data_IF_514795684994
#
_entry.id   IF_514795684994
#
_cell.length_a   1.000
_cell.length_b   1.000
_cell.length_c   1.000
_cell.angle_alpha   90.00
_cell.angle_beta   90.00
_cell.angle_gamma   90.00
#
_symmetry.space_group_name_H-M   'P 1'
#
loop_
_entity.id
_entity.type
_entity.pdbx_description
1 polymer ?
#
# COMPACT_ATOMS: atom_id res chain seq x y z
N UNK A 1 8.63 2.59 10.82
CA UNK A 1 8.55 3.61 9.46
C UNK A 1 9.29 5.21 9.65
N UNK A 2 10.46 4.95 8.78
CA UNK A 2 10.86 6.02 8.45
C UNK A 2 9.99 7.69 8.71
N UNK A 3 10.28 8.77 9.00
CA UNK A 3 9.49 9.69 8.96
C UNK A 3 9.63 11.00 8.19
N UNK A 4 11.08 11.28 7.82
CA UNK A 4 11.10 12.00 6.75
C UNK A 4 11.74 11.05 5.46
N UNK A 5 11.29 11.47 4.05
CA UNK A 5 11.54 10.65 3.16
C UNK A 5 12.12 11.89 2.37
N UNK A 6 13.37 11.42 1.49
CA UNK A 6 13.47 12.09 0.29
C UNK A 6 13.31 11.96 -0.60
N UNK A 7 13.13 12.43 -1.92
CA UNK A 7 12.59 12.49 -3.18
C UNK A 7 12.72 11.35 -3.99
N UNK A 8 14.63 11.00 -3.85
CA UNK A 8 14.66 9.63 -4.52
C UNK A 8 14.21 8.10 -3.70
N UNK A 9 14.48 8.16 -2.15
CA UNK A 9 13.64 6.97 -1.89
C UNK A 9 12.30 6.88 -1.80
N UNK A 10 11.19 8.13 -2.02
CA UNK A 10 10.13 8.37 -2.55
C UNK A 10 9.88 7.26 -3.61
N UNK A 11 10.76 7.63 -4.91
CA UNK A 11 10.76 7.26 -6.02
C UNK A 11 11.33 5.76 -6.05
N UNK A 12 12.35 5.24 -5.21
CA UNK A 12 12.50 3.88 -5.40
C UNK A 12 11.42 2.85 -4.46
N UNK A 13 10.80 3.47 -3.04
CA UNK A 13 10.32 2.80 -2.28
C UNK A 13 8.20 2.92 -2.03
N UNK A 14 8.03 4.10 -2.86
CA UNK A 14 7.04 4.44 -2.76
C UNK A 14 6.58 4.88 -4.33
N UNK A 15 6.65 4.04 -5.60
CA UNK A 15 6.55 4.25 -6.63
C UNK A 15 5.45 2.89 -6.57
N UNK A 16 4.13 3.13 -7.47
CA UNK A 16 3.44 1.75 -7.72
C UNK A 16 4.15 1.09 -8.98
N UNK A 17 4.17 -0.29 -9.04
CA UNK A 17 4.09 -1.10 -10.02
C UNK A 17 3.15 -1.15 -11.17
N UNK A 18 3.18 -1.84 -12.54
CA UNK A 18 1.86 -1.76 -13.10
C UNK A 18 0.94 -3.06 -12.36
N UNK A 19 1.22 -4.08 -12.02
CA UNK A 19 0.83 -5.26 -11.31
C UNK A 19 0.39 -5.07 -10.11
N UNK A 20 0.79 -3.64 -9.49
CA UNK A 20 0.03 -3.02 -7.79
C UNK A 20 -0.92 -2.05 -8.59
N UNK A 21 -0.69 -1.42 -9.49
CA UNK A 21 -1.65 -0.21 -10.50
C UNK A 21 -2.92 -1.37 -10.37
N UNK A 22 -3.19 -2.67 -11.01
CA UNK A 22 -4.14 -3.41 -11.34
C UNK A 22 -4.88 -3.30 -10.09
N UNK A 23 -4.63 -3.74 -9.31
CA UNK A 23 -5.00 -3.99 -7.93
C UNK A 23 -5.92 -2.65 -7.47
N UNK A 24 -5.73 -1.92 -7.71
CA UNK A 24 -6.24 -0.72 -8.19
C UNK A 24 -7.81 0.14 -8.45
N UNK A 25 -7.96 -0.93 -9.85
CA UNK A 25 -8.81 -0.51 -10.60
C UNK A 25 -10.26 -0.89 -10.20
N UNK A 26 -10.41 -1.69 -9.45
CA UNK A 26 -11.92 -1.76 -8.68
C UNK A 26 -12.35 -0.64 -7.45
N UNK A 27 -11.17 0.18 -7.34
CA UNK A 27 -11.50 1.05 -5.78
C UNK A 27 -11.42 2.66 -6.51
N UNK A 28 -11.80 3.80 -5.72
CA UNK A 28 -12.18 5.37 -6.19
C UNK A 28 -12.07 5.76 -5.01
N UNK A 29 -11.59 7.33 -5.12
CA UNK A 29 -11.47 8.30 -4.16
C UNK A 29 -10.12 7.82 -2.63
N UNK A 30 -10.79 7.82 -1.81
CA UNK A 30 -9.99 7.49 -0.19
C UNK A 30 -9.92 5.96 0.15
N UNK A 31 -10.94 5.41 -0.89
CA UNK A 31 -10.32 4.06 -0.88
C UNK A 31 -9.55 3.33 -1.93
N UNK A 32 -9.14 4.15 -3.32
CA UNK A 32 -8.23 3.80 -3.93
C UNK A 32 -6.17 4.32 -3.32
N UNK A 33 -6.69 5.49 -2.84
CA UNK A 33 -5.56 6.31 -1.99
C UNK A 33 -5.37 5.47 -1.00
N UNK A 34 -5.96 4.95 -0.10
CA UNK A 34 -5.91 4.44 1.17
C UNK A 34 -5.31 2.41 0.87
N UNK A 35 -5.77 2.11 0.16
CA UNK A 35 -5.10 0.67 -0.38
C UNK A 35 -3.85 1.21 -1.08
N UNK A 36 -3.25 1.93 -1.90
CA UNK A 36 -2.10 2.19 -2.48
C UNK A 36 -0.96 2.02 -0.94
N UNK A 37 -1.48 3.05 0.01
CA UNK A 37 -0.58 3.12 1.38
C UNK A 37 -0.48 2.30 1.75
N UNK A 38 -1.56 1.09 2.02
CA UNK A 38 -1.65 0.38 3.18
C UNK A 38 -0.72 -1.03 2.15
N UNK A 39 -0.75 -1.20 0.69
CA UNK A 39 0.11 -1.91 0.24
C UNK A 39 1.79 -1.63 0.12
N UNK A 40 2.36 -0.43 -0.30
CA UNK A 40 3.41 0.31 0.03
C UNK A 40 3.70 0.32 1.33
N UNK A 41 2.99 0.47 2.46
CA UNK A 41 3.62 0.29 3.90
C UNK A 41 3.48 -1.32 4.30
N UNK A 42 3.13 -1.88 3.98
CA UNK A 42 3.06 -3.59 3.95
C UNK A 42 4.44 -4.39 3.41
N UNK A 43 4.63 -3.53 1.97
CA UNK A 43 5.83 -4.32 1.52
C UNK A 43 7.20 -4.00 2.54
N UNK A 44 7.48 -2.84 2.67
CA UNK A 44 8.51 -1.96 3.98
C UNK A 44 8.21 -2.72 5.26
N UNK A 45 7.57 -2.80 5.50
CA UNK A 45 7.43 -2.92 7.27
C UNK A 45 6.72 -4.00 7.68
N UNK A 46 6.26 -4.84 6.52
CA UNK A 46 5.29 -6.58 6.91
C UNK A 46 4.81 -6.31 8.03
N UNK A 47 4.30 -5.41 7.82
CA UNK A 47 2.71 -4.97 8.86
C UNK A 47 1.69 -3.87 8.12
N UNK A 48 0.76 -3.87 9.04
CA UNK A 48 -0.44 -2.62 8.29
C UNK A 48 -0.39 -1.67 9.64
N UNK A 49 -0.51 -0.28 9.22
CA UNK A 49 -0.75 0.98 10.31
C UNK A 49 -1.58 0.72 11.07
N UNK A 50 -1.53 0.97 12.39
CA UNK A 50 -1.97 1.15 13.13
C UNK A 50 -3.28 2.26 13.44
N UNK A 51 -2.33 3.67 13.21
CA UNK A 51 -2.96 5.01 13.04
C UNK A 51 -2.56 5.43 11.90
N UNK A 52 -4.04 6.33 11.44
CA UNK A 52 -3.76 7.46 10.48
C UNK A 52 -2.13 8.52 10.55
N UNK A 53 -2.00 8.29 11.62
CA UNK A 53 -0.71 9.50 11.81
C UNK A 53 0.55 8.42 11.53
N UNK A 54 0.49 7.41 11.64
CA UNK A 54 1.86 6.49 11.08
C UNK A 54 2.73 6.76 9.76
N UNK A 55 1.76 7.26 8.69
CA UNK A 55 2.18 7.77 7.12
C UNK A 55 2.82 9.08 7.41
N UNK A 56 3.58 9.24 6.84
CA UNK A 56 4.15 10.54 6.91
C UNK A 56 3.62 11.11 5.60
N UNK A 57 3.12 12.99 5.69
CA UNK A 57 2.23 13.33 4.66
C UNK A 57 2.80 13.29 3.13
N UNK A 58 4.72 13.56 2.94
CA UNK A 58 4.94 13.19 1.79
C UNK A 58 4.94 12.20 0.93
N UNK A 59 5.01 10.87 1.66
CA UNK A 59 4.50 9.60 1.30
C UNK A 59 2.69 9.66 0.55
N UNK A 60 2.11 10.41 1.64
CA UNK A 60 0.74 10.85 1.16
C UNK A 60 0.45 11.26 -0.47
N UNK A 61 1.34 12.36 -0.11
CA UNK A 61 1.16 13.44 -1.45
C UNK A 61 1.78 12.67 -2.75
N UNK A 62 3.02 11.82 -2.37
CA UNK A 62 3.47 11.26 -3.63
C UNK A 62 2.49 10.09 -4.60
N UNK A 63 2.04 9.64 -3.03
CA UNK A 63 1.31 8.19 -3.95
C UNK A 63 -0.03 9.02 -4.04
N UNK A 64 -0.71 9.70 -3.63
CA UNK A 64 -1.83 10.74 -4.14
C UNK A 64 -1.58 10.90 -5.83
N UNK A 65 -0.33 11.53 -6.21
CA UNK A 65 0.07 11.92 -7.84
C UNK A 65 -0.53 10.50 -8.00
N UNK A 66 0.11 9.45 -7.79
CA UNK A 66 0.31 7.92 -8.98
C UNK A 66 -1.51 7.67 -9.04
N UNK A 67 -1.82 7.79 -8.13
CA UNK A 67 -3.32 7.19 -8.24
C UNK A 67 -4.62 8.12 -8.32
N UNK A 68 -3.91 9.19 -8.70
CA UNK A 68 -5.23 10.35 -9.48
C UNK A 68 -5.79 11.12 -8.43
N UNK A 69 -5.63 10.82 -7.06
CA UNK A 69 -6.53 11.40 -6.06
C UNK A 69 -5.74 12.19 -5.54
N UNK A 70 -6.69 13.40 -4.77
CA UNK A 70 -6.25 14.27 -3.73
C UNK A 70 -5.71 13.63 -2.91
N UNK A 71 -5.02 14.38 -2.07
CA UNK A 71 -4.49 13.91 -0.82
C UNK A 71 -5.11 14.44 0.33
N UNK A 72 -6.04 14.94 0.08
CA UNK A 72 -7.12 15.35 1.41
C UNK A 72 -7.96 14.03 1.70
N UNK A 73 -8.43 13.27 0.48
CA UNK A 73 -9.25 12.45 0.71
C UNK A 73 -8.90 10.94 1.65
N UNK A 74 -7.30 11.46 2.03
CA UNK A 74 -6.76 10.27 2.84
C UNK A 74 -7.30 10.55 4.43
N UNK A 75 -7.84 11.33 4.82
CA UNK A 75 -8.57 11.51 6.00
C UNK A 75 -10.12 10.70 5.87
N UNK A 76 -10.42 10.99 4.70
CA UNK A 76 -11.74 10.30 4.51
C UNK A 76 -11.82 8.33 4.30
N UNK A 77 -10.34 8.23 4.26
CA UNK A 77 -10.21 6.44 4.37
C UNK A 77 -10.85 6.16 5.62
N UNK A 78 -11.82 5.04 5.72
CA UNK A 78 -12.08 4.77 6.99
C UNK A 78 -10.91 3.01 7.15
N UNK A 79 -10.34 4.07 8.25
CA UNK A 79 -9.37 3.14 9.09
C UNK A 79 -9.66 1.77 10.14
N UNK A 80 -10.78 2.02 10.36
CA UNK A 80 -12.10 1.40 11.11
C UNK A 80 -12.82 0.62 10.76
N UNK A 81 -13.15 0.74 9.76
CA UNK A 81 -14.64 0.07 8.85
C UNK A 81 -14.00 -1.46 8.45
N UNK A 82 -15.16 -1.82 7.86
CA UNK A 82 -15.25 -3.09 6.76
C UNK A 82 -13.81 -3.15 5.90
N UNK A 83 -13.80 -1.95 5.04
CA UNK A 83 -13.16 -1.90 3.62
C UNK A 83 -12.02 -2.59 3.98
N UNK A 84 -11.51 -1.99 5.08
CA UNK A 84 -9.96 -1.95 5.54
C UNK A 84 -9.59 -3.56 6.05
N UNK A 85 -10.32 -3.94 6.11
CA UNK A 85 -10.18 -5.55 6.50
C UNK A 85 -9.98 -6.61 5.80
N UNK A 86 -10.69 -6.06 4.72
CA UNK A 86 -10.88 -6.56 3.24
C UNK A 86 -9.75 -6.10 2.39
N UNK A 87 -9.14 -4.77 2.61
CA UNK A 87 -8.10 -4.15 1.68
C UNK A 87 -6.83 -5.36 2.34
N UNK A 88 -6.56 -5.50 3.82
CA UNK A 88 -5.46 -5.80 4.33
C UNK A 88 -5.42 -7.33 3.72
N UNK A 89 -6.60 -8.11 3.62
CA UNK A 89 -7.08 -9.66 2.91
C UNK A 89 -6.39 -9.90 1.43
N UNK A 90 -6.76 -8.56 0.97
CA UNK A 90 -6.39 -8.73 -0.61
C UNK A 90 -5.24 -8.12 -0.46
N UNK A 91 -4.29 -7.39 -0.20
CA UNK A 91 -3.12 -7.28 -0.25
C UNK A 91 -2.17 -8.38 0.34
N UNK A 92 -2.32 -8.86 1.19
CA UNK A 92 -1.61 -9.85 1.72
C UNK A 92 -1.83 -11.48 1.38
N UNK A 93 -3.20 -11.64 0.20
CA UNK A 93 -3.19 -12.89 -0.88
C UNK A 93 -1.99 -11.85 -1.84
N UNK A 94 -2.29 -11.16 -2.31
CA UNK A 94 -1.48 -10.23 -3.69
C UNK A 94 0.17 -10.80 -3.16
N UNK A 95 0.27 -10.18 -1.97
CA UNK A 95 2.00 -10.18 -1.86
C UNK A 95 2.20 -11.99 -1.33
N UNK A 96 1.50 -13.13 -1.79
CA UNK A 96 1.96 -14.63 -1.13
C UNK A 96 1.87 -14.85 0.71
N UNK A 97 1.47 -13.65 1.29
CA UNK A 97 0.78 -13.98 2.52
C UNK A 97 -0.67 -14.40 2.97
N UNK A 98 -0.76 -15.86 2.38
CA UNK A 98 -1.67 -16.80 3.06
C UNK A 98 -1.79 -17.13 3.75
N UNK A 99 -2.90 -17.19 4.92
CA UNK A 99 -2.87 -18.33 5.95
C UNK A 99 -3.19 -18.91 5.30
N UNK A 100 -2.42 -20.40 6.22
CA UNK A 100 -2.22 -21.59 6.03
C UNK A 100 -3.25 -22.20 5.34
N UNK A 101 -3.27 -22.70 3.91
CA UNK A 101 -4.45 -23.26 3.46
C UNK A 101 -4.61 -22.99 2.59
N UNK A 102 -4.29 -22.03 1.31
CA UNK A 102 -4.39 -22.27 -0.05
C UNK A 102 -3.54 -22.24 -0.72
N UNK A 103 -3.77 -22.91 -2.27
CA UNK A 103 -2.65 -23.69 -2.82
C UNK A 103 -2.32 -22.74 -3.64
N UNK A 104 -0.68 -22.76 -3.70
CA UNK A 104 -0.03 -22.14 -4.86
C UNK A 104 -0.10 -21.29 -5.88
N UNK A 105 -0.01 -19.97 -6.38
CA UNK A 105 0.25 -20.01 -7.46
C UNK A 105 1.56 -18.84 -7.55
N UNK A 106 2.35 -19.43 -8.25
CA UNK A 106 4.00 -19.18 -7.95
C UNK A 106 4.18 -17.44 -8.63
N UNK A 107 4.56 -16.68 -7.82
CA UNK A 107 5.16 -15.24 -8.28
C UNK A 107 6.44 -14.94 -8.83
N UNK A 108 6.58 -15.18 -10.21
CA UNK A 108 7.97 -14.99 -10.68
C UNK A 108 8.29 -13.49 -10.72
N UNK A 109 7.73 -12.77 -9.63
CA UNK A 109 8.48 -11.46 -9.30
C UNK A 109 9.67 -11.13 -8.55
N UNK A 110 10.30 -10.72 -9.00
CA UNK A 110 11.99 -10.54 -8.75
C UNK A 110 12.19 -10.24 -7.14
N UNK A 111 12.26 -10.88 -6.38
CA UNK A 111 12.54 -10.70 -4.98
C UNK A 111 13.65 -9.48 -4.54
N UNK A 112 13.27 -8.21 -5.17
CA UNK A 112 14.18 -7.24 -4.74
C UNK A 112 14.55 -7.00 -3.35
N UNK A 113 15.44 -7.24 -2.54
CA UNK A 113 16.05 -6.75 -1.51
C UNK A 113 15.09 -6.08 -0.61
N UNK A 114 14.06 -6.55 0.25
CA UNK A 114 14.12 -6.19 1.68
C UNK A 114 15.55 -5.36 1.98
N UNK A 115 15.41 -3.95 2.34
CA UNK A 115 16.93 -3.84 2.91
C UNK A 115 16.69 -3.87 4.25
N UNK A 116 18.04 -3.95 4.72
CA UNK A 116 18.30 -4.81 6.22
C UNK A 116 18.19 -3.21 6.93
#
# INVERSE_FOLDING_TARGET
MKRHWEVDELIEYWTLLPDEEALLGNKTGANRLGFAILLKFFQLEVRFPQHIRDIPKPVVVHLSKQVGVPSEEYHAYDWQGRSIKYHRAEIRSFLGFRKAGEAQKEYDGVMGKFPV
#
